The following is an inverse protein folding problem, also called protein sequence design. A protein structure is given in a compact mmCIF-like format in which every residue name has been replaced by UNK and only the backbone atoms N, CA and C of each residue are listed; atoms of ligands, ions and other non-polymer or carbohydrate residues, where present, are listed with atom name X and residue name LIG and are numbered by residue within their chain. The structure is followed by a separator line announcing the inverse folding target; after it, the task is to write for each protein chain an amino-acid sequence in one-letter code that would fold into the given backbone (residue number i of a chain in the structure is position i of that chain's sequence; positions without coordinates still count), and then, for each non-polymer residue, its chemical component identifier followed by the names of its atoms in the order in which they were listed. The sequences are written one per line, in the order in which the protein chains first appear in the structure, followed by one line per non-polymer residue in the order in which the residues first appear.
data_IF_988989886079
#
_entry.id   IF_988989886079
#
_cell.length_a   1.000
_cell.length_b   1.000
_cell.length_c   1.000
_cell.angle_alpha   90.00
_cell.angle_beta   90.00
_cell.angle_gamma   90.00
#
_symmetry.space_group_name_H-M   'P 1'
#
loop_
_entity.id
_entity.type
_entity.pdbx_description
1 polymer ?
#
# COMPACT_ATOMS: atom_id res chain seq x y z
N UNK A 1 19.51 -11.52 -19.76
CA UNK A 1 18.89 -10.02 -20.71
C UNK A 1 18.54 -8.81 -19.29
N UNK A 2 19.54 -8.28 -19.82
CA UNK A 2 19.59 -7.31 -18.56
C UNK A 2 17.94 -6.01 -19.49
N UNK A 3 16.74 -6.03 -18.97
CA UNK A 3 15.44 -5.61 -19.23
C UNK A 3 16.16 -4.02 -18.50
N UNK A 4 16.03 -2.94 -19.39
CA UNK A 4 16.82 -1.56 -19.69
C UNK A 4 16.16 -0.99 -18.46
N UNK A 5 16.78 0.06 -17.96
CA UNK A 5 17.09 0.93 -16.57
C UNK A 5 15.58 1.59 -16.84
N UNK A 6 14.83 1.64 -17.59
CA UNK A 6 13.39 2.10 -17.62
C UNK A 6 12.23 1.22 -17.67
N UNK A 7 12.27 0.15 -17.87
CA UNK A 7 11.37 -0.74 -18.71
C UNK A 7 10.29 -1.21 -16.59
N UNK A 8 9.16 -1.01 -16.62
CA UNK A 8 8.28 -1.47 -15.48
C UNK A 8 8.82 -3.40 -15.51
N UNK A 9 8.71 -3.50 -13.97
CA UNK A 9 9.04 -4.72 -13.93
C UNK A 9 7.25 -5.50 -14.26
N UNK A 10 7.37 -7.04 -14.64
CA UNK A 10 6.31 -7.74 -15.12
C UNK A 10 5.25 -7.68 -14.19
N UNK A 11 4.99 -7.07 -12.80
CA UNK A 11 4.00 -7.06 -12.37
C UNK A 11 3.31 -5.50 -12.51
N UNK A 12 3.53 -4.35 -13.04
CA UNK A 12 3.36 -3.36 -13.47
C UNK A 12 2.49 -3.29 -14.89
N UNK A 13 3.78 -3.80 -16.20
CA UNK A 13 2.74 -3.99 -17.13
C UNK A 13 1.57 -4.68 -17.05
N UNK A 14 1.98 -5.86 -16.40
CA UNK A 14 0.36 -6.43 -16.38
C UNK A 14 -0.50 -6.10 -15.51
N UNK A 15 0.00 -5.03 -14.41
CA UNK A 15 -1.67 -4.25 -13.96
C UNK A 15 -1.62 -3.14 -14.91
N UNK A 16 -0.74 -2.07 -15.59
CA UNK A 16 -1.28 -1.71 -16.73
C UNK A 16 -2.36 -2.65 -17.92
N UNK A 17 -2.06 -3.24 -18.18
CA UNK A 17 -2.95 -4.38 -19.11
C UNK A 17 -4.55 -5.15 -18.15
N UNK A 18 -4.08 -5.17 -17.23
CA UNK A 18 -5.29 -5.25 -16.35
C UNK A 18 -6.25 -3.84 -16.49
N UNK A 19 -5.70 -2.66 -15.88
CA UNK A 19 -6.17 -1.77 -16.41
C UNK A 19 -7.28 -0.69 -17.83
N UNK A 20 -6.08 -1.39 -18.45
CA UNK A 20 -6.58 -1.39 -20.07
C UNK A 20 -8.03 -2.33 -20.48
N UNK A 21 -7.71 -3.64 -20.12
CA UNK A 21 -8.67 -4.56 -20.11
C UNK A 21 -10.40 -4.24 -19.38
N UNK A 22 -10.17 -3.62 -18.53
CA UNK A 22 -11.37 -3.08 -17.99
C UNK A 22 -11.49 -2.08 -18.23
N UNK A 23 -10.80 -1.04 -18.80
CA UNK A 23 -11.84 -0.13 -19.87
C UNK A 23 -12.65 -0.14 -20.94
N UNK A 24 -11.46 -1.57 -21.42
CA UNK A 24 -11.92 -1.84 -23.26
C UNK A 24 -13.11 -2.46 -22.94
N UNK A 25 -12.65 -3.47 -21.73
CA UNK A 25 -13.52 -5.14 -21.90
C UNK A 25 -14.22 -5.10 -19.98
N UNK A 26 -15.31 -4.57 -19.59
CA UNK A 26 -15.38 -4.15 -18.30
C UNK A 26 -16.18 -5.41 -18.07
N UNK A 27 -16.32 -5.93 -17.20
CA UNK A 27 -17.21 -7.16 -16.74
C UNK A 27 -18.74 -6.73 -16.23
N UNK A 28 -19.67 -6.65 -16.59
CA UNK A 28 -20.74 -6.06 -16.31
C UNK A 28 -22.11 -7.40 -16.16
N UNK A 29 -23.15 -6.85 -15.94
CA UNK A 29 -24.61 -7.87 -15.38
C UNK A 29 -24.27 -8.85 -14.65
N UNK A 30 -24.68 -9.85 -14.76
CA UNK A 30 -24.64 -11.40 -14.35
C UNK A 30 -23.34 -11.71 -13.89
N UNK A 31 -22.17 -11.64 -15.20
CA UNK A 31 -21.02 -11.94 -14.85
C UNK A 31 -20.32 -11.03 -13.94
N UNK A 32 -20.79 -9.63 -13.56
CA UNK A 32 -19.97 -8.95 -12.16
C UNK A 32 -20.58 -9.94 -11.25
N UNK A 33 -21.85 -9.92 -11.01
CA UNK A 33 -22.03 -11.02 -9.65
C UNK A 33 -21.23 -11.87 -9.92
N UNK A 34 -21.12 -12.84 -10.13
CA UNK A 34 -20.18 -13.88 -10.14
C UNK A 34 -18.47 -13.25 -10.17
N UNK A 35 -18.15 -12.63 -10.58
CA UNK A 35 -16.54 -11.85 -10.54
C UNK A 35 -16.71 -10.93 -9.23
N UNK A 36 -17.97 -10.55 -8.35
CA UNK A 36 -17.53 -10.05 -7.32
C UNK A 36 -17.67 -11.44 -6.13
N UNK A 37 -18.33 -12.27 -5.87
CA UNK A 37 -17.55 -13.70 -5.78
C UNK A 37 -16.48 -14.37 -5.39
N UNK A 38 -15.59 -13.84 -6.70
CA UNK A 38 -14.85 -14.77 -6.97
C UNK A 38 -13.65 -13.45 -6.17
N UNK A 39 -13.56 -12.42 -6.33
CA UNK A 39 -13.22 -11.18 -5.71
C UNK A 39 -13.02 -11.06 -4.21
N UNK A 40 -13.92 -11.55 -3.55
CA UNK A 40 -14.27 -11.77 -2.28
C UNK A 40 -13.35 -12.96 -1.63
N UNK A 41 -13.65 -14.11 -2.41
CA UNK A 41 -12.81 -15.20 -2.49
C UNK A 41 -11.30 -14.94 -2.18
N UNK A 42 -11.08 -13.98 -3.15
CA UNK A 42 -9.38 -13.62 -3.78
C UNK A 42 -8.79 -12.70 -2.77
N UNK A 43 -9.96 -11.99 -2.42
CA UNK A 43 -9.76 -10.90 -0.67
C UNK A 43 -9.42 -12.03 0.19
N UNK A 44 -10.11 -12.57 0.65
CA UNK A 44 -9.84 -13.40 1.68
C UNK A 44 -9.21 -13.99 2.12
N UNK A 45 -8.36 -15.19 0.37
CA UNK A 45 -7.30 -15.71 0.14
C UNK A 45 -6.01 -14.62 0.78
N UNK A 46 -6.10 -13.61 -0.51
CA UNK A 46 -5.16 -12.75 -0.11
C UNK A 46 -4.45 -12.50 1.14
N UNK A 47 -5.75 -12.38 2.32
CA UNK A 47 -5.49 -11.70 3.67
C UNK A 47 -5.28 -13.10 4.55
N UNK A 48 -5.34 -14.23 4.42
CA UNK A 48 -5.17 -15.74 4.69
C UNK A 48 -3.62 -15.68 4.35
N UNK A 49 -2.74 -15.72 3.38
CA UNK A 49 -1.95 -15.63 2.72
C UNK A 49 -0.75 -14.87 3.21
N UNK A 50 -1.44 -13.51 3.36
CA UNK A 50 -0.47 -12.83 4.32
C UNK A 50 -0.44 -12.95 5.88
N UNK A 51 -1.22 -13.45 6.53
CA UNK A 51 -1.25 -13.99 8.09
C UNK A 51 -0.39 -15.20 7.90
N UNK A 52 -0.99 -16.32 7.04
CA UNK A 52 0.51 -17.37 7.04
C UNK A 52 1.63 -17.27 6.76
N UNK A 53 2.23 -16.49 5.95
CA UNK A 53 3.46 -15.69 5.05
C UNK A 53 4.48 -15.18 6.80
N UNK A 54 3.64 -14.42 7.71
CA UNK A 54 4.23 -13.56 8.43
C UNK A 54 4.77 -14.37 9.96
N UNK A 55 5.98 -14.54 9.92
CA UNK A 55 6.56 -15.67 11.48
C UNK A 55 6.70 -14.83 12.44
N UNK A 56 6.57 -15.68 13.84
CA UNK A 56 6.58 -15.48 14.90
C UNK A 56 8.22 -14.85 14.87
N UNK A 57 8.93 -15.09 14.45
CA UNK A 57 10.43 -14.72 14.92
C UNK A 57 10.71 -13.40 13.88
N UNK A 58 10.09 -13.18 12.57
CA UNK A 58 10.20 -11.97 12.42
C UNK A 58 9.00 -10.85 13.00
N UNK A 59 8.19 -11.00 13.51
CA UNK A 59 7.56 -9.95 14.41
C UNK A 59 8.76 -9.88 15.67
N UNK A 60 9.19 -10.81 16.03
CA UNK A 60 9.76 -10.72 17.66
C UNK A 60 11.40 -9.89 17.17
N UNK A 61 12.04 -10.61 15.87
CA UNK A 61 13.12 -9.51 15.27
C UNK A 61 12.62 -8.55 14.94
N UNK A 62 11.61 -8.03 14.46
CA UNK A 62 11.14 -6.92 13.93
C UNK A 62 11.04 -5.84 15.29
N UNK A 63 10.38 -6.56 16.21
CA UNK A 63 10.07 -5.63 17.22
C UNK A 63 11.25 -4.47 18.42
N UNK A 64 12.55 -5.81 18.37
CA UNK A 64 14.00 -4.64 18.58
C UNK A 64 13.73 -3.15 17.93
N UNK A 65 12.78 -3.16 16.67
CA UNK A 65 13.23 -1.85 15.97
C UNK A 65 12.14 -0.44 15.88
N UNK A 66 11.76 -0.74 17.35
CA UNK A 66 10.28 0.25 17.76
C UNK A 66 10.31 1.64 17.32
N UNK A 67 11.84 2.25 17.58
CA UNK A 67 11.75 3.69 16.73
C UNK A 67 11.60 3.93 15.22
N UNK A 68 12.10 2.59 14.47
CA UNK A 68 12.12 2.48 13.05
C UNK A 68 10.35 2.15 13.00
N UNK A 69 9.55 1.05 13.86
CA UNK A 69 8.73 1.48 13.74
C UNK A 69 7.62 2.46 13.53
N UNK A 70 7.70 3.25 14.59
CA UNK A 70 7.28 4.54 15.12
C UNK A 70 6.63 5.38 14.17
N UNK A 71 8.18 5.59 13.51
CA UNK A 71 8.23 6.76 12.61
C UNK A 71 7.62 6.24 10.83
N UNK A 72 7.79 4.87 11.00
CA UNK A 72 7.31 4.16 9.69
C UNK A 72 5.61 4.49 9.83
N UNK A 73 4.91 4.19 10.94
CA UNK A 73 3.69 4.35 11.30
C UNK A 73 3.74 5.27 11.23
N UNK A 74 3.86 6.47 12.26
CA UNK A 74 3.44 7.96 11.70
C UNK A 74 3.74 8.69 10.60
N UNK A 75 4.70 8.35 9.63
CA UNK A 75 4.36 8.80 7.99
C UNK A 75 3.34 8.18 7.56
N UNK A 76 2.94 6.89 7.96
CA UNK A 76 1.32 6.21 7.09
C UNK A 76 0.51 6.58 7.80
N UNK A 77 -0.03 6.96 9.28
CA UNK A 77 -1.07 7.26 9.37
C UNK A 77 -1.41 8.28 10.02
N UNK A 78 -0.23 9.08 9.63
CA UNK A 78 -0.38 11.08 10.40
C UNK A 78 0.11 11.69 9.20
N UNK A 79 1.43 11.83 8.66
CA UNK A 79 2.30 12.37 7.95
C UNK A 79 1.39 12.48 6.67
N UNK A 80 1.18 11.37 5.79
CA UNK A 80 0.37 11.34 4.77
C UNK A 80 -1.57 12.05 4.86
N UNK A 81 -2.12 11.51 6.02
CA UNK A 81 -3.30 12.41 5.78
C UNK A 81 -3.16 14.00 6.44
N UNK A 82 -1.78 14.27 6.99
CA UNK A 82 -1.26 15.81 7.15
C UNK A 82 -1.71 16.49 5.71
N UNK A 83 -0.51 15.61 4.76
CA UNK A 83 -0.09 16.00 3.69
C UNK A 83 -1.81 15.89 2.93
N UNK A 84 -2.18 15.20 2.80
CA UNK A 84 -3.58 15.20 2.13
C UNK A 84 -4.52 16.10 2.78
N UNK A 85 -4.77 16.45 3.73
CA UNK A 85 -5.30 18.22 4.18
C UNK A 85 -4.85 19.14 3.95
N UNK A 86 -3.54 19.24 3.94
CA UNK A 86 -2.39 20.38 3.43
C UNK A 86 -2.46 20.57 2.34
N UNK A 87 -2.70 19.81 1.27
CA UNK A 87 -2.60 20.12 -0.27
C UNK A 87 -4.06 20.00 -0.67
N UNK A 88 -5.14 20.07 0.03
CA UNK A 88 -6.68 20.32 0.37
C UNK A 88 -6.77 21.89 -1.10
N UNK A 89 -5.98 22.55 -0.64
CA UNK A 89 -6.53 24.07 -1.18
C UNK A 89 -6.07 24.36 -2.91
N UNK A 90 -4.50 23.45 -2.46
CA UNK A 90 -4.28 23.28 -4.49
C UNK A 90 -4.88 22.01 -4.98
N UNK A 91 -5.63 20.85 -4.38
CA UNK A 91 -5.94 20.12 -4.99
C UNK A 91 -7.25 19.92 -5.51
N UNK A 92 -8.19 20.62 -4.39
CA UNK A 92 -9.28 20.29 -4.51
C UNK A 92 -10.11 21.28 -5.85
N UNK A 93 -9.63 22.44 -6.11
CA UNK A 93 -9.97 23.37 -7.28
C UNK A 93 -9.57 22.50 -8.51
N UNK A 94 -7.62 21.93 -8.60
CA UNK A 94 -7.10 21.12 -9.88
C UNK A 94 -7.85 20.31 -10.44
N UNK A 95 -8.46 19.17 -9.85
CA UNK A 95 -9.26 17.96 -9.55
C UNK A 95 -10.00 17.28 -9.66
N UNK A 96 -10.82 18.62 -8.98
CA UNK A 96 -12.53 18.47 -8.29
C UNK A 96 -12.30 18.01 -6.92
N UNK A 97 -13.78 17.83 -5.82
CA UNK A 97 -13.77 17.53 -5.16
C UNK A 97 -13.88 15.93 -4.72
N UNK A 98 -14.47 15.30 -5.57
CA UNK A 98 -14.49 13.77 -5.54
C UNK A 98 -13.59 12.89 -5.68
N UNK A 99 -12.26 13.59 -7.07
CA UNK A 99 -11.05 13.11 -7.15
C UNK A 99 -9.90 13.57 -5.81
N UNK A 100 -10.27 14.54 -5.22
CA UNK A 100 -9.59 15.29 -3.94
C UNK A 100 -9.63 13.87 -2.49
N UNK A 101 -11.29 13.42 -2.58
CA UNK A 101 -11.71 12.52 -1.66
C UNK A 101 -10.86 11.79 -2.04
N UNK A 102 -11.17 10.91 -2.97
CA UNK A 102 -9.83 9.65 -3.60
C UNK A 102 -8.48 10.04 -3.23
N UNK A 103 -8.17 11.47 -3.13
CA UNK A 103 -6.66 11.23 -2.88
C UNK A 103 -6.30 11.68 -1.62
N UNK A 104 -7.37 11.46 -0.11
CA UNK A 104 -7.39 12.19 1.02
C UNK A 104 -7.90 10.64 1.64
N UNK A 105 -8.82 9.86 0.83
CA UNK A 105 -8.72 8.06 1.09
C UNK A 105 -7.30 7.45 0.88
N UNK A 106 -6.98 7.74 -0.28
CA UNK A 106 -4.95 7.21 -0.58
C UNK A 106 -4.53 7.56 0.66
N UNK A 107 -4.17 8.81 1.00
CA UNK A 107 -3.62 9.23 2.04
C UNK A 107 -3.95 8.35 3.83
N UNK A 108 -5.13 8.01 4.11
CA UNK A 108 -5.39 6.77 5.12
C UNK A 108 -4.88 5.82 5.01
N UNK A 109 -4.86 5.12 3.93
CA UNK A 109 -4.09 4.02 3.52
C UNK A 109 -3.01 3.70 4.44
N UNK A 110 -2.98 1.92 4.14
CA UNK A 110 -1.45 1.74 5.39
C UNK A 110 -0.44 1.21 4.20
N UNK A 111 0.78 1.09 4.65
CA UNK A 111 1.55 0.73 3.77
C UNK A 111 1.49 -0.27 2.64
N UNK A 112 2.13 -1.03 1.80
CA UNK A 112 2.18 -2.10 1.16
C UNK A 112 3.15 -2.67 1.70
N UNK A 113 2.74 -3.87 1.81
CA UNK A 113 3.71 -5.59 2.54
C UNK A 113 4.64 -5.94 1.41
N UNK A 114 4.03 -6.22 0.01
CA UNK A 114 5.14 -7.49 -0.88
C UNK A 114 5.86 -6.06 -1.39
N UNK A 115 5.51 -5.20 -1.93
CA UNK A 115 6.50 -4.27 -2.87
C UNK A 115 7.46 -2.97 -1.82
N UNK A 116 7.15 -2.88 -0.88
CA UNK A 116 8.53 -2.33 0.31
C UNK A 116 8.84 -3.30 0.52
N UNK A 117 9.09 -4.54 1.22
CA UNK A 117 10.15 -5.95 1.55
C UNK A 117 10.91 -5.89 -0.01
N UNK A 118 10.14 -6.19 -1.28
CA UNK A 118 11.07 -6.35 -2.69
C UNK A 118 12.03 -5.08 -2.88
N UNK A 119 11.51 -3.96 -2.49
CA UNK A 119 11.88 -2.61 -2.91
C UNK A 119 13.44 -2.49 -1.52
N UNK A 120 13.12 -2.83 -0.33
CA UNK A 120 14.02 -2.89 0.84
C UNK A 120 14.78 -3.58 0.51
N UNK A 121 14.52 -4.55 0.06
CA UNK A 121 15.49 -6.19 -0.68
C UNK A 121 16.79 -5.47 -1.37
N UNK A 122 16.00 -5.30 -2.45
CA UNK A 122 16.72 -5.07 -3.77
C UNK A 122 17.56 -3.89 -3.47
N UNK A 123 17.40 -2.83 -2.60
CA UNK A 123 18.41 -1.32 -2.13
C UNK A 123 19.02 -2.13 -1.11
N UNK A 124 19.32 -3.29 -0.33
CA UNK A 124 20.09 -3.76 0.43
C UNK A 124 19.73 -2.94 2.48
N UNK A 125 18.43 -3.09 2.86
CA UNK A 125 18.02 -2.31 2.95
C UNK A 125 17.43 -3.71 4.53
N UNK A 126 17.32 -3.18 5.75
CA UNK A 126 16.65 -3.55 6.82
C UNK A 126 15.57 -4.82 6.54
N UNK A 127 15.46 -5.87 5.93
CA UNK A 127 14.51 -6.21 5.32
C UNK A 127 13.25 -7.19 6.71
N UNK A 128 13.97 -7.48 8.10
CA UNK A 128 13.26 -7.86 9.31
C UNK A 128 12.36 -6.89 9.45
N UNK A 129 12.60 -5.24 9.66
CA UNK A 129 12.38 -4.29 10.39
C UNK A 129 11.27 -3.74 8.96
N UNK A 130 11.25 -4.14 7.20
CA UNK A 130 10.35 -3.85 6.54
C UNK A 130 9.06 -5.03 6.94
N UNK A 131 9.39 -6.27 7.16
CA UNK A 131 8.59 -7.37 7.02
C UNK A 131 7.43 -6.84 8.13
N UNK A 132 8.08 -6.26 9.70
CA UNK A 132 7.58 -5.85 10.82
C UNK A 132 6.64 -4.83 10.20
N UNK A 133 7.23 -3.79 9.49
CA UNK A 133 6.42 -2.51 10.13
C UNK A 133 5.39 -2.82 8.67
N UNK A 134 5.53 -3.36 7.56
CA UNK A 134 4.77 -3.41 6.60
C UNK A 134 3.49 -4.20 7.04
N UNK A 135 3.65 -5.32 7.44
CA UNK A 135 3.13 -6.50 7.73
C UNK A 135 1.70 -5.87 8.91
N UNK A 136 2.54 -4.66 10.30
CA UNK A 136 2.18 -4.42 11.40
C UNK A 136 1.27 -2.71 10.86
N UNK A 137 1.61 -2.37 9.49
CA UNK A 137 0.90 -1.06 9.23
C UNK A 137 -0.19 -1.69 8.72
N UNK A 138 -0.47 -2.81 7.93
CA UNK A 138 -1.51 -3.40 7.33
C UNK A 138 -2.30 -3.60 8.05
N UNK A 139 -2.01 -4.53 9.37
CA UNK A 139 -2.70 -5.08 10.33
C UNK A 139 -3.86 -3.37 11.25
N UNK A 140 -2.51 -2.92 11.30
CA UNK A 140 -3.59 -1.74 12.37
C UNK A 140 -4.26 -0.83 10.86
N UNK A 141 -3.91 -0.81 9.70
CA UNK A 141 -4.55 -0.25 8.71
C UNK A 141 -6.09 -0.38 8.63
N UNK A 142 -6.16 -2.03 9.22
CA UNK A 142 -7.75 -2.48 9.17
C UNK A 142 -8.50 -1.34 9.82
N UNK A 143 -8.43 -1.58 11.16
CA UNK A 143 -8.84 -0.26 12.16
C UNK A 143 -8.72 0.93 11.72
N UNK A 144 -7.56 1.57 11.23
CA UNK A 144 -6.96 2.69 11.68
C UNK A 144 -7.45 3.51 10.44
N UNK A 145 -7.57 2.90 9.53
CA UNK A 145 -8.24 3.34 7.66
C UNK A 145 -9.60 4.06 8.22
N UNK A 146 -10.35 2.92 8.28
CA UNK A 146 -11.95 3.41 8.40
C UNK A 146 -11.96 4.78 9.40
N UNK A 147 -11.26 4.79 10.66
CA UNK A 147 -11.19 5.87 11.37
C UNK A 147 -10.77 7.07 10.87
N UNK A 148 -9.98 7.04 10.52
CA UNK A 148 -9.17 8.13 9.80
C UNK A 148 -10.17 8.66 8.38
N UNK A 149 -10.92 8.25 7.75
CA UNK A 149 -11.81 8.27 6.75
C UNK A 149 -12.61 8.97 7.15
N UNK A 150 -13.34 8.31 8.33
CA UNK A 150 -14.65 8.94 9.26
C UNK A 150 -14.26 10.49 9.57
N UNK A 151 -12.91 10.20 10.37
CA UNK A 151 -12.35 11.48 11.20
C UNK A 151 -12.09 13.05 9.58
N UNK A 152 -11.20 12.39 8.40
CA UNK A 152 -11.14 13.30 7.47
C UNK A 152 -12.12 13.57 5.95
N UNK A 153 -12.93 12.95 6.03
CA UNK A 153 -13.81 12.98 4.80
C UNK A 153 -15.11 13.69 5.31
N UNK A 154 -15.27 13.78 6.92
CA UNK A 154 -16.61 14.62 7.28
C UNK A 154 -17.42 13.37 7.30
N UNK A 155 -17.19 12.24 6.98
CA UNK A 155 -18.59 11.16 6.87
C UNK A 155 -19.28 10.98 7.55
N UNK A 156 -20.20 11.85 8.41
CA UNK A 156 -21.26 11.77 9.30
C UNK A 156 -22.37 10.73 8.34
N UNK A 157 -22.11 9.71 8.96
CA UNK A 157 -22.93 8.94 7.95
C UNK A 157 -24.33 8.75 7.51
N UNK A 158 -24.70 8.91 6.60
CA UNK A 158 -25.51 9.03 5.85
C UNK A 158 -25.69 7.04 5.46
N UNK A 159 -26.47 6.98 6.39
CA UNK A 159 -27.13 5.72 6.23
C UNK A 159 -27.13 4.03 6.19
N UNK A 160 -25.19 4.34 7.21
CA UNK A 160 -25.12 2.74 7.66
C UNK A 160 -23.98 3.45 8.83
N UNK A 161 -24.10 2.29 10.20
CA UNK A 161 -23.13 2.77 11.24
C UNK A 161 -21.95 2.86 10.58
N UNK A 162 -20.81 3.62 11.03
CA UNK A 162 -19.32 3.52 10.92
C UNK A 162 -19.11 1.96 11.04
N UNK A 163 -19.40 1.72 12.52
CA UNK A 163 -19.45 0.64 13.22
C UNK A 163 -19.71 -0.68 12.35
N UNK A 164 -20.48 -0.77 11.64
CA UNK A 164 -21.12 -2.10 10.35
C UNK A 164 -19.62 -2.09 9.61
N UNK A 165 -19.60 -0.73 8.95
CA UNK A 165 -18.23 -0.70 8.02
C UNK A 165 -16.79 -1.31 8.31
N UNK A 166 -16.70 -0.67 9.75
CA UNK A 166 -15.35 -1.51 10.42
C UNK A 166 -15.78 -2.46 10.92
N UNK A 167 -17.00 -3.10 11.29
CA UNK A 167 -17.26 -4.69 11.24
C UNK A 167 -17.24 -5.32 10.33
N UNK A 168 -17.67 -4.98 8.74
CA UNK A 168 -17.72 -5.62 7.47
C UNK A 168 -15.96 -5.49 7.43
N UNK A 169 -15.22 -4.84 7.21
CA UNK A 169 -14.14 -4.33 7.31
C UNK A 169 -12.90 -5.50 7.74
N UNK A 170 -13.47 -5.60 9.13
CA UNK A 170 -12.61 -6.50 10.13
C UNK A 170 -13.26 -7.99 9.61
N UNK A 171 -14.61 -8.28 8.93
CA UNK A 171 -14.86 -9.40 8.90
C UNK A 171 -13.86 -10.04 7.57
N UNK A 172 -13.91 -8.95 6.68
CA UNK A 172 -13.56 -9.09 5.57
C UNK A 172 -11.90 -9.65 5.43
N UNK A 173 -11.38 -8.56 6.07
CA UNK A 173 -9.48 -8.75 5.93
C UNK A 173 -8.97 -8.75 7.38
N UNK A 174 -9.17 -8.85 8.54
CA UNK A 174 -8.81 -9.17 9.66
C UNK A 174 -9.29 -11.02 9.82
N UNK A 175 -10.44 -11.69 9.84
CA UNK A 175 -10.84 -12.93 10.28
C UNK A 175 -9.54 -13.79 9.28
N UNK A 176 -10.01 -13.49 8.11
CA UNK A 176 -9.10 -14.05 7.26
C UNK A 176 -7.33 -14.28 7.38
N UNK A 177 -7.05 -12.86 7.76
CA UNK A 177 -5.62 -13.07 8.40
C UNK A 177 -5.38 -13.84 9.42
N UNK A 178 -6.31 -13.50 10.70
CA UNK A 178 -5.80 -14.42 12.18
C UNK A 178 -6.09 -15.76 11.45
N UNK A 179 -7.23 -16.27 10.58
CA UNK A 179 -7.28 -17.71 10.33
C UNK A 179 -6.28 -17.92 9.37
N UNK A 180 -5.29 -17.39 9.25
CA UNK A 180 -3.90 -17.66 8.10
C UNK A 180 -3.19 -17.78 9.51
N UNK A 181 -2.39 -17.13 9.89
CA UNK A 181 -2.00 -16.80 11.60
C UNK A 181 -2.38 -18.11 11.89
N UNK A 182 -2.75 -18.21 12.73
CA UNK A 182 -3.70 -19.47 13.66
C UNK A 182 -2.85 -20.89 12.38
N UNK A 183 -3.21 -20.90 11.59
CA UNK A 183 -3.22 -21.93 10.50
C UNK A 183 -1.38 -22.19 10.08
N UNK A 184 -0.90 -21.00 10.03
CA UNK A 184 0.49 -21.13 10.05
C UNK A 184 1.09 -22.05 10.98
N UNK A 185 0.84 -22.48 11.90
CA UNK A 185 1.69 -23.45 12.96
C UNK A 185 1.73 -24.69 12.35
N UNK A 186 0.37 -24.89 11.60
CA UNK A 186 0.26 -26.35 10.31
C UNK A 186 0.82 -26.29 9.03
N UNK A 187 0.44 -25.23 8.49
CA UNK A 187 1.14 -25.03 7.05
C UNK A 187 2.51 -23.68 6.81
N UNK A 188 3.63 -23.47 7.95
CA UNK A 188 4.43 -22.27 7.71
C UNK A 188 5.39 -22.98 7.21
N UNK A 189 5.69 -24.10 7.52
CA UNK A 189 7.13 -24.63 6.91
C UNK A 189 6.59 -24.59 5.19
N UNK A 190 5.49 -25.33 4.79
CA UNK A 190 5.32 -25.67 3.00
C UNK A 190 5.11 -24.35 2.68
N UNK A 191 4.27 -23.17 3.73
CA UNK A 191 3.97 -21.62 2.97
C UNK A 191 5.94 -20.92 2.49
N UNK A 192 6.76 -21.43 3.61
CA UNK A 192 8.23 -20.94 3.43
C UNK A 192 8.63 -22.03 1.95
N UNK A 193 8.14 -22.96 1.81
CA UNK A 193 9.16 -23.93 0.68
C UNK A 193 8.21 -23.26 -0.21
N UNK A 194 7.29 -22.83 -0.61
CA UNK A 194 6.31 -22.61 -1.63
C UNK A 194 6.43 -20.67 -1.57
N UNK A 195 7.66 -20.28 -1.05
CA UNK A 195 7.20 -18.34 -1.25
C UNK A 195 7.25 -17.85 -2.89
N UNK A 196 7.93 -18.68 -3.65
CA UNK A 196 7.78 -17.99 -5.01
C UNK A 196 6.24 -18.58 -5.79
N UNK A 197 5.57 -19.40 -5.45
CA UNK A 197 4.37 -19.92 -6.23
C UNK A 197 3.47 -18.78 -5.86
N UNK A 198 3.03 -19.11 -4.05
CA UNK A 198 2.78 -18.17 -2.97
C UNK A 198 2.83 -16.85 -3.83
N UNK A 199 3.75 -15.80 -4.39
CA UNK A 199 3.94 -14.51 -5.18
C UNK A 199 3.20 -14.28 -6.22
N UNK A 200 2.56 -15.52 -6.79
CA UNK A 200 1.71 -15.41 -8.10
C UNK A 200 0.47 -15.31 -7.46
N UNK A 201 -0.10 -16.10 -6.44
CA UNK A 201 -1.30 -16.44 -6.28
C UNK A 201 -2.03 -14.75 -5.43
N UNK A 202 -0.72 -14.40 -5.17
CA UNK A 202 -1.06 -13.12 -4.18
C UNK A 202 -1.42 -11.86 -5.16
N UNK A 203 -0.10 -11.52 -6.44
CA UNK A 203 -0.59 -11.06 -7.39
C UNK A 203 -1.53 -11.07 -8.40
N UNK A 204 -1.49 -12.67 -8.94
CA UNK A 204 -3.36 -12.86 -9.52
C UNK A 204 -4.62 -12.24 -8.49
N UNK A 205 -4.39 -12.47 -7.45
CA UNK A 205 -5.58 -11.60 -6.15
C UNK A 205 -5.79 -10.70 -6.55
N UNK A 206 -4.82 -9.56 -6.19
CA UNK A 206 -4.43 -8.14 -6.37
C UNK A 206 -4.87 -7.42 -7.85
N UNK A 207 -4.16 -8.43 -9.36
CA UNK A 207 -5.17 -8.31 -10.02
C UNK A 207 -6.60 -8.68 -10.67
N UNK A 208 -7.13 -9.46 -9.93
CA UNK A 208 -8.74 -9.40 -10.04
C UNK A 208 -9.22 -8.64 -9.40
N UNK A 209 -8.76 -8.22 -7.96
CA UNK A 209 -9.51 -7.16 -7.56
C UNK A 209 -9.71 -5.80 -7.82
N UNK A 210 -8.27 -5.32 -8.89
CA UNK A 210 -8.25 -3.84 -9.23
C UNK A 210 -9.13 -4.21 -10.79
N UNK A 211 -9.16 -5.35 -11.60
CA UNK A 211 -10.11 -5.61 -12.67
C UNK A 211 -11.18 -5.39 -12.26
N UNK A 212 -11.90 -5.90 -11.33
CA UNK A 212 -13.20 -6.06 -10.94
C UNK A 212 -13.82 -4.39 -10.45
N UNK A 213 -13.42 -4.29 -9.55
CA UNK A 213 -13.48 -2.66 -8.94
C UNK A 213 -13.46 -2.17 -10.37
N UNK A 214 -12.45 -1.71 -11.16
CA UNK A 214 -12.13 -1.02 -12.42
C UNK A 214 -13.11 -0.87 -12.94
N UNK A 215 -13.20 -2.22 -13.46
CA UNK A 215 -14.34 -2.39 -14.28
C UNK A 215 -15.68 -2.12 -14.18
N UNK A 216 -16.25 -2.20 -12.34
CA UNK A 216 -17.44 -1.75 -12.11
C UNK A 216 -17.43 -0.11 -12.46
N UNK A 217 -16.07 0.71 -12.29
CA UNK A 217 -15.86 1.98 -11.98
C UNK A 217 -16.02 2.33 -14.05
N UNK A 218 -15.58 1.86 -14.59
CA UNK A 218 -15.72 1.96 -15.96
C UNK A 218 -17.42 1.22 -16.72
N UNK A 219 -18.06 0.59 -15.81
CA UNK A 219 -19.59 0.70 -16.03
C UNK A 219 -20.31 1.81 -15.55
N UNK A 220 -20.00 2.60 -14.40
CA UNK A 220 -20.36 3.97 -13.69
C UNK A 220 -20.10 5.10 -14.25
N UNK A 221 -19.13 4.46 -15.48
CA UNK A 221 -19.15 6.12 -16.79
C UNK A 221 -17.72 6.81 -16.00
N UNK A 222 -16.87 6.25 -15.11
CA UNK A 222 -15.33 6.73 -15.00
C UNK A 222 -14.89 7.69 -15.97
N UNK A 223 -14.92 7.26 -17.08
CA UNK A 223 -14.46 8.10 -18.34
C UNK A 223 -15.24 9.17 -18.86
N UNK A 224 -16.49 8.93 -18.51
CA UNK A 224 -17.60 10.45 -18.75
C UNK A 224 -17.36 11.68 -17.76
N UNK A 225 -16.70 11.06 -16.26
CA UNK A 225 -16.81 12.12 -15.32
C UNK A 225 -15.20 12.52 -15.32
N UNK A 226 -14.64 11.96 -15.86
CA UNK A 226 -13.25 12.26 -15.60
C UNK A 226 -12.69 12.94 -17.11
N UNK A 227 -12.07 14.26 -17.34
CA UNK A 227 -11.70 14.71 -18.31
C UNK A 227 -10.71 14.50 -18.60
N UNK A 228 -9.82 14.37 -19.85
CA UNK A 228 -8.34 14.20 -20.22
C UNK A 228 -7.10 15.10 -19.50
N UNK A 229 -7.51 16.49 -19.23
CA UNK A 229 -7.22 17.55 -18.65
C UNK A 229 -6.78 17.16 -17.01
N UNK A 230 -8.01 17.00 -16.45
CA UNK A 230 -8.19 16.41 -14.93
C UNK A 230 -7.58 15.04 -14.75
N UNK A 231 -7.51 14.20 -15.47
CA UNK A 231 -6.70 12.74 -15.27
C UNK A 231 -5.19 13.15 -15.78
N UNK A 232 -4.38 13.96 -16.32
CA UNK A 232 -3.05 14.91 -15.99
C UNK A 232 -2.51 15.88 -14.81
N UNK A 233 -3.40 16.34 -14.80
CA UNK A 233 -3.72 17.33 -13.22
C UNK A 233 -3.61 15.55 -12.37
N UNK A 234 -4.35 15.03 -11.99
CA UNK A 234 -4.47 14.24 -11.11
C UNK A 234 -2.64 13.37 -11.10
N UNK A 235 -2.48 12.83 -12.13
CA UNK A 235 -1.42 12.41 -12.35
C UNK A 235 0.29 13.18 -11.39
N UNK A 236 -0.07 14.26 -11.67
CA UNK A 236 0.75 15.42 -11.33
C UNK A 236 0.56 15.35 -9.66
N UNK A 237 -0.80 15.53 -9.16
CA UNK A 237 -0.87 15.41 -7.70
C UNK A 237 -0.82 14.18 -7.13
N UNK A 238 -0.82 12.94 -7.75
CA UNK A 238 -0.16 11.58 -6.97
C UNK A 238 1.77 12.24 -7.48
N UNK A 239 2.02 12.57 -8.05
CA UNK A 239 3.69 12.81 -8.30
C UNK A 239 4.03 13.65 -7.51
N UNK A 240 3.82 14.63 -6.66
CA UNK A 240 3.91 15.85 -5.74
C UNK A 240 3.72 15.09 -4.43
N UNK A 241 2.54 14.36 -4.11
CA UNK A 241 2.04 13.71 -3.43
C UNK A 241 3.63 12.84 -2.48
N UNK A 242 3.73 11.88 -3.53
CA UNK A 242 4.52 10.88 -3.86
C UNK A 242 6.45 11.45 -3.96
N UNK A 243 6.64 12.47 -4.31
CA UNK A 243 8.02 13.39 -4.07
C UNK A 243 7.87 13.99 -2.47
N UNK A 244 6.78 14.61 -2.25
CA UNK A 244 6.43 14.74 -0.61
C UNK A 244 6.86 13.64 0.44
N UNK A 245 6.13 12.67 -0.24
CA UNK A 245 6.37 11.61 1.14
C UNK A 245 7.69 10.75 1.36
N UNK A 246 8.68 10.92 -0.32
CA UNK A 246 10.01 10.32 -0.26
C UNK A 246 11.08 11.29 0.46
N UNK A 247 10.71 12.73 0.17
CA UNK A 247 11.37 13.56 0.18
C UNK A 247 11.49 14.21 1.75
N UNK A 248 10.40 13.71 2.45
CA UNK A 248 10.15 13.65 4.23
C UNK A 248 10.64 12.36 4.64
N UNK A 249 10.33 11.30 3.97
CA UNK A 249 10.47 9.64 4.99
C UNK A 249 12.40 10.29 4.89
N UNK A 250 12.59 10.28 3.97
CA UNK A 250 14.25 10.01 3.35
C UNK A 250 14.89 11.43 4.36
N UNK A 251 14.31 12.91 4.89
CA UNK A 251 14.62 13.63 5.33
C UNK A 251 14.84 13.39 7.19
N UNK A 252 13.94 12.92 7.48
CA UNK A 252 12.99 12.34 8.56
C UNK A 252 14.36 11.15 8.80
N UNK A 253 14.59 10.21 8.11
CA UNK A 253 15.34 9.34 8.67
C UNK A 253 16.91 9.87 8.86
N UNK A 254 17.43 10.60 7.82
CA UNK A 254 18.37 11.34 8.59
C UNK A 254 18.54 11.65 9.22
N UNK A 255 17.62 12.65 10.20
CA UNK A 255 17.83 13.80 11.42
C UNK A 255 17.43 12.87 12.65
N UNK A 256 16.33 11.78 12.14
CA UNK A 256 16.70 11.02 13.30
C UNK A 256 17.73 9.65 13.80
N UNK A 257 18.87 9.70 13.21
CA UNK A 257 19.98 9.01 12.89
C UNK A 257 20.00 7.88 13.02
N UNK A 258 18.83 7.51 12.37
CA UNK A 258 18.91 5.92 11.48
C UNK A 258 20.17 5.73 10.45
N UNK A 259 20.61 4.43 10.87
CA UNK A 259 21.49 3.87 9.75
C UNK A 259 21.18 3.89 8.46
N UNK A 260 21.96 3.63 7.76
CA UNK A 260 21.53 3.94 6.51
C UNK A 260 20.42 2.18 5.79
N UNK A 261 20.90 1.23 5.95
CA UNK A 261 19.77 0.09 6.31
C UNK A 261 18.30 0.49 6.92
N UNK A 262 18.22 0.69 7.92
CA UNK A 262 16.76 1.33 8.30
C UNK A 262 16.46 2.52 7.86
N UNK A 263 16.85 3.87 6.83
CA UNK A 263 16.66 4.60 6.61
C UNK A 263 16.18 4.40 5.33
N UNK A 264 16.47 3.08 4.87
CA UNK A 264 16.05 2.80 3.28
C UNK A 264 15.00 1.79 3.64
N UNK A 265 14.51 1.24 4.61
CA UNK A 265 13.36 0.54 5.11
C UNK A 265 12.67 1.76 5.76
N UNK A 266 12.56 3.06 6.16
CA UNK A 266 12.10 4.22 6.60
C UNK A 266 11.19 4.60 5.23
N UNK A 267 12.19 4.98 4.21
CA UNK A 267 11.82 5.15 2.84
C UNK A 267 10.48 4.37 2.10
N UNK A 268 10.91 3.01 2.22
CA UNK A 268 9.94 2.36 1.37
C UNK A 268 8.60 1.74 2.28
N UNK A 269 8.65 1.86 3.46
CA UNK A 269 7.65 1.35 3.65
C UNK A 269 6.86 2.54 4.55
N UNK A 270 7.34 3.47 4.68
CA UNK A 270 6.83 5.32 5.25
C UNK A 270 6.04 5.89 4.10
N UNK A 271 6.61 5.77 3.04
CA UNK A 271 6.35 6.28 1.77
C UNK A 271 5.02 5.38 0.79
N UNK A 272 4.77 4.10 1.47
CA UNK A 272 3.92 4.02 0.06
C UNK A 272 2.74 3.45 0.19
N UNK A 273 1.77 3.09 -0.32
CA UNK A 273 0.42 2.97 0.20
C UNK A 273 -0.19 1.71 -0.52
N UNK A 274 -0.57 0.98 -0.01
CA UNK A 274 -1.40 -0.37 -0.18
C UNK A 274 -2.51 -0.37 -1.23
N UNK A 275 -2.70 -0.42 -2.48
CA UNK A 275 -3.78 -0.92 -3.09
C UNK A 275 -4.48 -2.35 -2.87
N UNK A 276 -4.08 -3.42 -2.57
CA UNK A 276 -4.69 -4.71 -2.19
C UNK A 276 -5.17 -4.79 -0.79
N UNK A 277 -4.94 -3.81 -0.47
CA UNK A 277 -5.83 -3.45 1.30
C UNK A 277 -7.21 -2.35 0.81
N UNK A 278 -6.64 -1.28 0.38
CA UNK A 278 -7.65 -0.25 -0.30
C UNK A 278 -8.55 -0.23 -1.06
N UNK A 279 -8.41 -1.45 -2.59
CA UNK A 279 -9.79 -1.67 -2.91
C UNK A 279 -10.89 -2.31 -2.14
N UNK A 280 -10.11 -3.48 -1.39
CA UNK A 280 -11.48 -3.92 -0.36
C UNK A 280 -12.40 -3.05 0.29
N UNK A 281 -11.41 -2.05 0.86
CA UNK A 281 -11.81 -1.49 2.58
C UNK A 281 -12.89 0.30 1.50
N UNK A 282 -12.50 0.21 0.11
CA UNK A 282 -13.14 1.24 -0.29
C UNK A 282 -14.41 0.63 -0.87
N UNK A 283 -15.05 -0.52 -1.63
CA UNK A 283 -15.86 -1.28 -1.75
C UNK A 283 -16.76 -1.69 -0.55
N UNK A 284 -16.21 -1.35 0.94
CA UNK A 284 -17.44 -1.55 2.09
C UNK A 284 -17.56 0.20 2.48
N UNK A 285 -16.37 0.90 2.24
CA UNK A 285 -16.71 2.42 2.79
C UNK A 285 -17.68 2.97 2.07
N UNK A 286 -17.61 3.01 0.71
CA UNK A 286 -18.08 3.68 0.00
C UNK A 286 -19.25 3.26 -0.88
N UNK A 287 -19.64 1.84 -0.27
CA UNK A 287 -20.97 0.99 -0.76
C UNK A 287 -22.12 1.92 -1.62
N UNK A 288 -22.39 2.55 -2.50
CA UNK A 288 -23.65 2.86 -3.32
C UNK A 288 -22.87 4.99 -3.71
N UNK A 289 -21.60 4.80 -3.43
CA UNK A 289 -21.58 5.96 -4.40
C UNK A 289 -20.58 6.05 -5.59
N UNK A 290 -19.89 6.74 -5.58
CA UNK A 290 -19.20 6.26 -7.08
C UNK A 290 -17.36 6.47 -6.61
N UNK A 291 -17.56 4.67 -6.35
CA UNK A 291 -16.22 3.68 -5.80
C UNK A 291 -15.20 3.90 -6.76
N UNK A 292 -15.39 4.22 -8.21
CA UNK A 292 -14.76 4.43 -9.44
C UNK A 292 -13.69 5.82 -8.81
N UNK A 293 -14.21 6.75 -8.70
CA UNK A 293 -13.59 8.50 -8.32
C UNK A 293 -12.69 8.41 -7.27
N UNK A 294 -13.07 7.05 -6.26
CA UNK A 294 -12.68 7.28 -4.74
C UNK A 294 -11.37 6.50 -5.18
N UNK A 295 -11.26 5.44 -5.80
CA UNK A 295 -9.99 4.22 -6.40
C UNK A 295 -9.23 4.84 -7.06
N UNK A 296 -9.89 5.45 -8.37
CA UNK A 296 -8.52 6.33 -9.55
C UNK A 296 -7.35 6.76 -9.15
N UNK A 297 -7.80 7.44 -7.90
CA UNK A 297 -6.12 8.09 -7.33
C UNK A 297 -4.87 7.07 -6.74
N UNK A 298 -5.62 6.27 -6.08
CA UNK A 298 -4.97 4.95 -5.42
C UNK A 298 -4.08 4.04 -6.21
N UNK A 299 -4.59 3.88 -7.27
CA UNK A 299 -4.31 2.95 -8.62
C UNK A 299 -3.31 3.71 -9.26
N UNK A 300 -3.22 5.06 -9.66
CA UNK A 300 -2.47 5.53 -10.39
C UNK A 300 -1.06 6.01 -9.63
N UNK A 301 -1.53 6.35 -8.35
CA UNK A 301 -0.47 6.46 -7.52
C UNK A 301 0.49 4.91 -7.08
N UNK A 302 -0.12 3.92 -6.90
CA UNK A 302 0.46 2.57 -6.37
C UNK A 302 1.10 2.63 -7.96
N UNK A 303 0.64 2.81 -8.88
CA UNK A 303 1.48 2.75 -10.54
C UNK A 303 3.16 3.46 -10.50
N UNK A 304 2.65 5.03 -10.30
CA UNK A 304 3.96 6.06 -10.05
C UNK A 304 4.79 5.58 -8.80
N UNK A 305 4.48 4.96 -8.16
CA UNK A 305 5.36 4.22 -6.71
C UNK A 305 5.81 3.68 -6.96
N UNK A 306 5.43 2.20 -7.77
CA UNK A 306 6.36 1.23 -8.13
C UNK A 306 7.50 1.58 -8.80
N UNK A 307 7.21 2.18 -10.14
CA UNK A 307 8.02 2.94 -11.12
C UNK A 307 9.31 3.55 -10.18
N UNK A 308 8.64 4.85 -9.17
CA UNK A 308 10.15 5.82 -8.98
C UNK A 308 10.77 4.43 -8.01
N UNK A 309 10.08 4.11 -7.03
CA UNK A 309 10.73 2.96 -6.21
C UNK A 309 11.75 2.02 -6.80
N UNK A 310 11.40 1.32 -7.68
CA UNK A 310 12.26 0.62 -8.51
C UNK A 310 13.52 1.31 -8.70
N UNK A 311 13.46 2.64 -9.27
CA UNK A 311 14.51 3.38 -9.57
C UNK A 311 15.42 3.81 -8.34
N UNK A 312 14.28 4.05 -7.72
CA UNK A 312 15.27 4.38 -6.34
C UNK A 312 16.31 3.23 -5.58
N UNK A 313 15.73 2.32 -5.49
CA UNK A 313 16.02 0.89 -5.16
C UNK A 313 16.98 0.01 -5.77
N UNK A 314 17.00 0.49 -7.30
CA UNK A 314 18.14 0.07 -8.00
C UNK A 314 19.38 1.15 -7.59
N UNK A 315 19.11 2.28 -7.25
CA UNK A 315 20.53 3.66 -7.00
C UNK A 315 21.12 3.34 -5.89
N UNK A 316 20.07 2.53 -4.72
CA UNK A 316 20.67 1.98 -3.37
C UNK A 316 21.68 1.00 -4.16
N UNK A 317 20.89 -0.22 -4.48
CA UNK A 317 22.01 -1.06 -4.98
C UNK A 317 23.40 -1.13 -5.44
N UNK A 318 23.25 0.18 -5.93
CA UNK A 318 24.70 0.20 -6.04
C UNK A 318 25.80 0.92 -5.20
N UNK A 319 25.65 0.73 -3.94
CA UNK A 319 26.41 1.41 -3.11
C UNK A 319 27.37 0.59 -3.00
N UNK A 320 28.66 0.82 -2.79
CA UNK A 320 29.70 -0.02 -2.21
C UNK A 320 29.89 -1.01 -1.61
N UNK A 321 30.09 -2.03 -1.06
CA UNK A 321 30.11 -3.11 -0.16
C UNK A 321 30.47 -2.54 1.19
N UNK A 322 31.85 -1.84 0.71
CA UNK A 322 32.98 -1.92 2.08
C UNK A 322 32.46 -0.51 3.23
N UNK A 323 31.24 0.48 2.71
CA UNK A 323 30.09 1.33 3.12
C UNK A 323 29.89 0.71 4.20
N UNK A 324 29.18 -0.59 4.21
CA UNK A 324 27.70 -1.44 4.91
C UNK A 324 29.04 -2.26 5.93
N UNK A 325 30.66 -2.49 5.75
CA UNK A 325 30.84 -3.23 6.85
C UNK A 325 31.58 -2.18 7.61
N UNK A 326 31.86 -0.86 6.90
CA UNK A 326 32.31 -0.02 8.13
C UNK A 326 31.39 0.54 9.24
N UNK A 327 30.21 0.50 9.07
CA UNK A 327 29.12 1.11 9.68
C UNK A 327 28.28 -0.05 10.55
N UNK A 328 28.42 -1.09 10.51
CA UNK A 328 27.81 -2.34 11.09
C UNK A 328 29.04 -1.87 12.39
N UNK A 329 30.34 -2.17 12.32
CA UNK A 329 31.04 -1.90 13.20
C UNK A 329 31.52 -0.57 14.09
N UNK A 330 30.14 0.39 13.59
CA UNK A 330 29.91 1.72 14.96
C UNK A 330 29.59 1.07 15.84
N UNK A 331 30.25 0.84 16.92
CA UNK A 331 29.33 0.52 18.69
C UNK A 331 27.77 1.80 18.66
N UNK A 332 27.07 1.21 19.16
CA UNK A 332 26.33 1.79 19.69
C UNK A 332 27.03 3.56 21.15
N UNK A 333 26.56 4.76 20.55
CA UNK A 333 26.74 5.56 21.40
C UNK A 333 26.18 5.33 23.00
N UNK A 334 26.96 5.06 23.64
CA UNK A 334 27.12 4.64 24.93
C UNK A 334 26.24 5.95 25.67
N UNK A 335 24.94 5.91 26.32
CA UNK A 335 24.21 6.76 26.63
C UNK A 335 25.17 7.07 28.05
N UNK A 336 25.92 8.54 28.61
CA UNK A 336 26.54 8.88 29.48
C UNK A 336 24.81 9.50 30.51
N UNK A 337 24.56 8.36 31.18
CA UNK A 337 23.77 8.35 32.89
C UNK A 337 24.17 9.55 33.36
N UNK A 338 23.19 10.72 33.67
CA UNK A 338 23.94 11.89 34.74
C UNK A 338 24.81 11.79 36.09
#
# INVERSE_FOLDING_TARGET
MARSRLLPDNFTLTLIAVVLTATFLPVSGQAAVAFGWITNLAIALLFFLHGAKLSREAILAGAGHWRLHLLVFSCTFILFPLLGLALKPLLSPLIGTELYLGMLYLCALPATVQSAIAFTSLARGNIPAAICSAAASSLFGIFLTPLLVALLMDVHGSGGSMLDAIGKITLQLLVPFIAGQIARRWIGAWVGRNKNWLKYVDQSSILLVVYTAFSEAVVEGLWNQVSWPTLGLLILSCCILLALALGITALLGRVCGFNQEDRITILFCGSKKSLATGVPMAQVLFAGGSIGLMILPMMLFHQIQLMVCAVLAQRYARRPEAAVEAQAAQPAPVAKAP
#
